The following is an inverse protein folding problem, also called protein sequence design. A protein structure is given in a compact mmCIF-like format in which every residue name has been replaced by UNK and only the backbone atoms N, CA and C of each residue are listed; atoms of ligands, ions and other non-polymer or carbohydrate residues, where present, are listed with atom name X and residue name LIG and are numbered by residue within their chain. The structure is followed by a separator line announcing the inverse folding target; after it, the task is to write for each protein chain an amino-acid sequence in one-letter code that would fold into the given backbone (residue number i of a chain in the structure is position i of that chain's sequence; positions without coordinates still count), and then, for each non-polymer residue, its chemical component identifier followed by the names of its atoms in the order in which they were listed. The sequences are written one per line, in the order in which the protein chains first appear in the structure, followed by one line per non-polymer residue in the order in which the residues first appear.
data_IF_182099609421
#
_entry.id   IF_182099609421
#
_cell.length_a   1.000
_cell.length_b   1.000
_cell.length_c   1.000
_cell.angle_alpha   90.00
_cell.angle_beta   90.00
_cell.angle_gamma   90.00
#
_symmetry.space_group_name_H-M   'P 1'
#
loop_
_entity.id
_entity.type
_entity.pdbx_description
1 polymer ?
#
# COMPACT_ATOMS: atom_id res chain seq x y z
N UNK A 1 24.46 -38.14 20.04
CA UNK A 1 23.70 -36.83 19.61
C UNK A 1 24.97 -36.89 18.52
N UNK A 2 24.58 -35.79 17.40
CA UNK A 2 25.79 -35.12 16.62
C UNK A 2 26.11 -34.06 16.98
N UNK A 3 27.18 -34.06 17.17
CA UNK A 3 27.60 -32.41 17.73
C UNK A 3 27.53 -31.41 16.50
N UNK A 4 27.13 -30.04 17.00
CA UNK A 4 26.87 -29.10 16.09
C UNK A 4 28.13 -27.92 16.30
N UNK A 5 28.77 -27.30 15.39
CA UNK A 5 29.55 -26.35 15.71
C UNK A 5 28.36 -24.85 15.80
N UNK A 6 29.62 -24.52 17.27
CA UNK A 6 28.55 -23.39 17.61
C UNK A 6 29.55 -22.22 18.28
N UNK A 7 28.89 -21.05 17.62
CA UNK A 7 29.70 -19.80 18.57
C UNK A 7 29.27 -19.10 19.71
N UNK A 8 29.81 -18.95 21.11
CA UNK A 8 28.81 -18.64 22.01
C UNK A 8 29.32 -17.14 22.09
N UNK A 9 28.62 -16.39 22.40
CA UNK A 9 28.62 -14.94 22.43
C UNK A 9 27.99 -14.90 24.49
N UNK A 10 28.37 -13.93 24.51
CA UNK A 10 28.03 -13.43 26.00
C UNK A 10 27.31 -12.30 25.95
N UNK A 11 26.15 -11.78 25.59
CA UNK A 11 25.59 -10.70 25.42
C UNK A 11 24.04 -10.62 26.11
N UNK A 12 23.94 -9.44 25.94
CA UNK A 12 22.41 -9.22 27.08
C UNK A 12 21.13 -9.69 26.05
N UNK A 13 20.13 -9.34 26.22
CA UNK A 13 19.03 -10.08 25.94
C UNK A 13 18.60 -9.27 24.56
N UNK A 14 18.72 -7.78 24.33
CA UNK A 14 18.18 -6.50 23.38
C UNK A 14 19.73 -7.14 22.28
N UNK A 15 20.94 -7.02 22.28
CA UNK A 15 21.85 -7.44 21.59
C UNK A 15 21.49 -8.97 21.17
N UNK A 16 21.15 -9.53 21.58
CA UNK A 16 20.72 -10.85 21.41
C UNK A 16 19.39 -11.06 20.28
N UNK A 17 18.88 -9.77 20.32
CA UNK A 17 17.39 -10.07 19.92
C UNK A 17 17.73 -9.32 18.59
N UNK A 18 18.73 -8.43 18.47
CA UNK A 18 19.21 -7.73 17.60
C UNK A 18 19.80 -8.36 16.38
N UNK A 19 20.82 -9.42 16.86
CA UNK A 19 22.08 -10.39 16.08
C UNK A 19 21.22 -11.04 15.67
N UNK A 20 19.86 -11.87 16.38
CA UNK A 20 19.00 -12.65 15.66
C UNK A 20 17.75 -12.01 14.28
N UNK A 21 17.77 -10.58 14.96
CA UNK A 21 16.77 -10.20 13.56
C UNK A 21 17.65 -10.07 11.93
N UNK A 22 18.97 -9.61 12.70
CA UNK A 22 20.26 -8.81 11.18
C UNK A 22 20.06 -10.65 10.76
N UNK A 23 20.89 -11.12 11.51
CA UNK A 23 20.72 -12.71 11.09
C UNK A 23 19.31 -13.26 10.15
N UNK A 24 18.20 -13.12 10.76
CA UNK A 24 16.96 -13.63 9.79
C UNK A 24 16.35 -12.68 8.62
N UNK A 25 17.20 -11.74 8.92
CA UNK A 25 16.21 -10.27 7.69
C UNK A 25 17.56 -10.62 6.56
N UNK A 26 18.71 -11.32 6.52
CA UNK A 26 19.30 -11.96 5.48
C UNK A 26 18.87 -13.17 4.50
N UNK A 27 17.81 -13.77 5.25
CA UNK A 27 16.84 -14.64 4.42
C UNK A 27 16.25 -14.17 3.40
N UNK A 28 16.35 -15.16 2.05
CA UNK A 28 16.09 -14.65 0.59
C UNK A 28 14.02 -14.20 0.57
N UNK A 29 13.35 -15.13 2.02
CA UNK A 29 12.26 -15.92 1.53
C UNK A 29 11.24 -14.98 2.93
N UNK A 30 11.34 -14.03 3.57
CA UNK A 30 10.63 -13.55 4.48
C UNK A 30 9.78 -12.73 4.04
N UNK A 31 8.57 -13.21 4.56
CA UNK A 31 7.34 -12.42 4.21
C UNK A 31 6.92 -10.99 4.55
N UNK A 32 6.32 -10.13 4.07
CA UNK A 32 6.51 -9.17 4.37
C UNK A 32 5.68 -8.63 5.78
N UNK A 33 4.95 -9.26 6.61
CA UNK A 33 4.76 -9.32 7.85
C UNK A 33 5.98 -9.84 8.89
N UNK A 34 6.49 -11.02 8.35
CA UNK A 34 7.89 -11.52 8.87
C UNK A 34 8.68 -10.19 8.63
N UNK A 35 8.86 -9.71 7.98
CA UNK A 35 10.21 -8.35 8.16
C UNK A 35 9.58 -7.19 8.98
N UNK A 36 8.09 -6.80 8.49
CA UNK A 36 7.82 -5.95 10.00
C UNK A 36 7.95 -6.18 11.01
N UNK A 37 7.50 -7.63 11.20
CA UNK A 37 7.54 -8.03 13.04
C UNK A 37 9.24 -8.13 13.27
N UNK A 38 9.87 -8.55 12.74
CA UNK A 38 11.32 -8.23 12.95
C UNK A 38 12.08 -7.00 13.28
N UNK A 39 11.45 -5.76 12.02
CA UNK A 39 11.77 -4.39 12.14
C UNK A 39 11.45 -3.76 13.64
N UNK A 40 10.20 -4.36 14.21
CA UNK A 40 9.33 -4.26 15.36
C UNK A 40 10.61 -4.28 16.30
N UNK A 41 10.78 -5.65 16.41
CA UNK A 41 11.47 -6.24 17.98
C UNK A 41 13.35 -6.00 17.75
N UNK A 42 13.39 -5.43 17.02
CA UNK A 42 14.81 -4.23 16.58
C UNK A 42 14.33 -2.99 17.32
N UNK A 43 13.55 -2.51 16.38
CA UNK A 43 13.27 -0.86 17.01
C UNK A 43 13.06 -1.06 18.48
N UNK A 44 12.07 -2.33 19.07
CA UNK A 44 12.18 -2.12 20.49
C UNK A 44 13.37 -2.38 21.23
N UNK A 45 14.22 -3.40 20.61
CA UNK A 45 15.65 -3.57 21.73
C UNK A 45 16.55 -2.04 21.61
N UNK A 46 16.90 -1.87 20.35
CA UNK A 46 17.31 -0.61 20.34
C UNK A 46 17.31 0.48 21.15
N UNK A 47 15.44 1.04 21.17
CA UNK A 47 14.61 1.94 22.25
C UNK A 47 15.26 1.57 23.76
N UNK A 48 15.75 0.31 24.27
CA UNK A 48 15.68 0.30 25.68
C UNK A 48 17.46 0.16 25.19
N UNK A 49 18.08 -0.12 24.52
CA UNK A 49 19.91 0.45 24.75
C UNK A 49 19.87 2.32 25.08
N UNK A 50 19.47 3.05 23.91
CA UNK A 50 19.30 4.52 24.25
C UNK A 50 19.00 5.18 25.44
N UNK A 51 18.01 4.35 26.33
CA UNK A 51 17.82 4.49 27.54
C UNK A 51 19.13 4.81 28.45
N UNK A 52 19.80 4.02 28.58
CA UNK A 52 20.99 3.68 29.12
C UNK A 52 22.11 4.50 28.63
N UNK A 53 22.67 5.40 27.69
CA UNK A 53 23.38 5.91 27.34
C UNK A 53 22.63 7.43 26.48
N UNK A 54 22.98 7.87 27.83
CA UNK A 54 22.37 9.32 27.46
C UNK A 54 23.31 10.54 26.31
N UNK A 55 23.33 10.23 25.01
CA UNK A 55 23.59 10.58 24.11
C UNK A 55 22.28 10.57 22.85
N UNK A 56 22.16 11.90 22.26
CA UNK A 56 21.54 12.74 21.05
C UNK A 56 20.47 11.27 20.37
N UNK A 57 19.41 11.89 20.32
CA UNK A 57 18.46 11.62 19.91
C UNK A 57 18.63 12.13 18.28
N UNK A 58 18.37 11.08 17.45
CA UNK A 58 17.92 10.98 15.54
C UNK A 58 18.42 10.44 15.08
N UNK A 59 19.00 9.07 15.57
CA UNK A 59 19.87 8.03 14.76
C UNK A 59 19.11 7.10 14.36
N UNK A 60 18.37 6.76 15.58
CA UNK A 60 17.47 4.85 16.02
C UNK A 60 16.51 4.50 14.31
N UNK A 61 16.23 5.29 13.63
CA UNK A 61 15.40 4.58 12.32
C UNK A 61 16.16 4.30 11.44
N UNK A 62 17.58 4.51 10.93
CA UNK A 62 18.29 4.63 10.03
C UNK A 62 18.88 3.28 10.15
N UNK A 63 18.95 3.08 11.90
CA UNK A 63 20.30 1.71 12.03
C UNK A 63 19.69 0.61 12.19
N UNK A 64 17.79 0.56 12.04
CA UNK A 64 17.17 -0.71 11.42
C UNK A 64 17.26 -1.61 10.71
N UNK A 65 17.69 -1.18 9.66
CA UNK A 65 18.08 -1.80 8.61
C UNK A 65 19.22 -1.29 7.28
N UNK A 66 19.99 -1.93 6.97
CA UNK A 66 20.60 -1.11 6.08
C UNK A 66 20.25 -1.64 4.90
N UNK A 67 19.32 -2.46 4.15
CA UNK A 67 18.67 -2.83 3.31
C UNK A 67 17.50 -1.77 2.93
N UNK A 68 16.78 -1.49 3.98
CA UNK A 68 15.69 -0.87 3.97
C UNK A 68 15.71 0.74 4.11
N UNK A 69 15.72 2.01 3.56
CA UNK A 69 15.04 3.08 4.11
C UNK A 69 14.47 3.43 5.25
N UNK A 70 14.56 4.32 6.24
CA UNK A 70 14.40 4.58 7.29
C UNK A 70 12.66 4.64 6.88
N UNK A 71 12.01 5.03 5.83
CA UNK A 71 10.91 5.74 5.67
C UNK A 71 10.09 4.06 5.42
N UNK A 72 11.11 3.30 4.91
CA UNK A 72 10.06 2.02 4.40
C UNK A 72 9.99 1.16 5.54
N UNK A 73 11.02 1.18 6.55
CA UNK A 73 11.27 0.30 8.27
C UNK A 73 9.97 0.77 8.88
N UNK A 74 10.14 2.11 8.58
CA UNK A 74 8.19 2.52 9.68
C UNK A 74 7.37 2.20 9.44
N UNK A 75 7.16 2.10 7.57
CA UNK A 75 5.86 1.80 7.25
C UNK A 75 5.83 0.34 7.43
N UNK A 76 7.10 -0.64 7.44
CA UNK A 76 6.67 -1.97 7.54
C UNK A 76 6.40 -2.16 9.35
N UNK A 77 6.99 -1.67 10.45
CA UNK A 77 6.36 -1.55 11.35
C UNK A 77 5.52 -1.36 11.92
N UNK A 78 4.47 -0.37 11.12
CA UNK A 78 3.35 0.10 11.14
C UNK A 78 2.24 -0.99 10.66
N UNK A 79 2.40 -1.71 9.91
CA UNK A 79 1.64 -2.95 9.70
C UNK A 79 1.49 -3.99 11.14
N UNK A 80 2.32 -4.01 11.65
CA UNK A 80 2.10 -4.88 12.93
C UNK A 80 0.91 -4.23 13.44
N UNK A 81 0.23 -3.49 13.56
CA UNK A 81 -0.72 -2.47 14.30
C UNK A 81 -2.20 -2.71 13.37
N UNK A 82 -2.05 -3.77 12.47
CA UNK A 82 -3.28 -4.06 11.76
C UNK A 82 -3.87 -5.49 12.53
N UNK A 83 -5.05 -5.93 12.23
CA UNK A 83 -5.84 -6.97 12.61
C UNK A 83 -5.38 -8.20 11.91
N UNK A 84 -5.98 -9.02 12.54
CA UNK A 84 -4.60 -10.61 12.27
C UNK A 84 -5.43 -11.07 10.14
N UNK A 85 -6.27 -11.01 10.48
CA UNK A 85 -6.97 -10.56 9.05
C UNK A 85 -6.54 -10.37 7.65
N UNK A 86 -6.15 -8.70 8.11
CA UNK A 86 -5.51 -7.77 7.58
C UNK A 86 -3.93 -7.83 6.77
N UNK A 87 -3.45 -8.64 8.52
CA UNK A 87 -1.94 -9.38 8.31
C UNK A 87 -1.73 -10.55 6.73
N UNK A 88 -2.98 -11.21 7.12
CA UNK A 88 -3.03 -12.58 5.76
C UNK A 88 -3.04 -12.36 4.85
N UNK A 89 -4.14 -11.09 4.38
CA UNK A 89 -4.10 -10.70 2.95
C UNK A 89 -2.72 -9.67 2.64
N UNK A 90 -1.84 -9.12 3.52
CA UNK A 90 -0.94 -8.64 3.18
C UNK A 90 -0.03 -9.66 2.95
N UNK A 91 -0.11 -10.99 3.66
CA UNK A 91 1.10 -11.63 3.71
C UNK A 91 0.86 -12.49 2.41
N UNK A 92 -0.23 -12.72 1.99
CA UNK A 92 -0.90 -13.65 0.65
C UNK A 92 -1.15 -12.93 -0.24
N UNK A 93 -0.37 -11.49 -0.60
CA UNK A 93 0.18 -10.26 -1.50
C UNK A 93 -1.28 -10.14 -2.48
N UNK A 94 -2.61 -10.54 -1.91
CA UNK A 94 -4.05 -9.90 -1.90
C UNK A 94 -4.38 -7.93 -1.62
N UNK A 95 -3.37 -7.92 -0.74
CA UNK A 95 -2.95 -6.51 -0.28
C UNK A 95 -1.82 -5.96 -0.46
N UNK A 96 -1.71 -4.88 -1.11
CA UNK A 96 -0.74 -4.12 -1.20
C UNK A 96 0.16 -3.65 0.11
N UNK A 97 1.71 -3.17 0.04
CA UNK A 97 1.58 -2.33 1.70
C UNK A 97 1.49 -1.32 1.71
N UNK A 98 1.13 -0.31 0.84
CA UNK A 98 0.63 1.14 0.88
C UNK A 98 -0.59 1.18 1.66
N UNK A 99 -2.08 0.52 0.93
CA UNK A 99 -3.34 0.54 1.35
C UNK A 99 -3.13 -0.24 2.77
N UNK A 100 -2.50 -1.14 3.06
CA UNK A 100 -2.01 -1.78 4.19
C UNK A 100 -1.99 -0.66 5.80
N UNK A 101 -0.48 -0.16 5.05
CA UNK A 101 0.22 1.18 5.77
C UNK A 101 -0.93 2.04 6.02
N UNK A 102 -1.66 2.14 5.16
CA UNK A 102 -3.28 3.57 5.50
C UNK A 102 -4.17 3.09 6.55
N UNK A 103 -4.59 1.73 6.39
CA UNK A 103 -5.68 1.63 7.68
C UNK A 103 -4.65 0.74 8.57
N UNK A 104 -4.00 1.11 8.63
CA UNK A 104 -2.84 0.72 10.25
C UNK A 104 -3.03 2.04 11.25
N UNK A 105 -3.77 2.94 10.89
CA UNK A 105 -4.01 4.06 11.74
C UNK A 105 -5.54 3.99 11.70
N UNK A 106 -6.17 3.18 11.64
CA UNK A 106 -7.66 2.72 11.95
C UNK A 106 -7.42 2.31 13.49
N UNK A 107 -8.61 1.82 13.83
CA UNK A 107 -9.30 1.49 14.87
C UNK A 107 -9.38 -0.29 14.97
N UNK A 108 -9.52 -0.89 15.78
CA UNK A 108 -9.36 -2.09 15.57
C UNK A 108 -11.04 -2.63 15.04
N UNK A 109 -12.15 -2.00 15.47
CA UNK A 109 -13.62 -1.69 15.21
C UNK A 109 -13.28 -1.60 13.42
N UNK A 110 -13.36 -0.38 13.22
CA UNK A 110 -12.69 0.05 12.03
C UNK A 110 -12.38 -0.57 10.92
N UNK A 111 -11.29 -1.31 11.12
CA UNK A 111 -10.53 -2.36 10.74
C UNK A 111 -11.32 -3.62 10.15
N UNK A 112 -12.15 -3.95 10.75
CA UNK A 112 -12.96 -5.25 11.09
C UNK A 112 -14.12 -4.53 10.31
N UNK A 113 -14.94 -3.61 10.21
CA UNK A 113 -15.45 -3.51 9.06
C UNK A 113 -15.37 -3.94 7.78
N UNK A 114 -13.90 -3.12 7.67
CA UNK A 114 -12.93 -3.32 6.29
C UNK A 114 -12.57 -5.02 5.75
N UNK A 115 -12.60 -5.28 6.54
CA UNK A 115 -12.43 -7.44 6.69
C UNK A 115 -14.03 -7.57 6.29
N UNK A 116 -14.75 -6.91 6.59
CA UNK A 116 -16.34 -8.07 6.79
C UNK A 116 -16.90 -7.41 5.17
N UNK A 117 -16.38 -6.24 4.33
CA UNK A 117 -16.73 -5.72 3.55
C UNK A 117 -16.02 -6.45 2.54
N UNK A 118 -14.52 -6.62 3.02
CA UNK A 118 -13.73 -7.49 1.57
C UNK A 118 -14.32 -8.65 1.37
N UNK A 119 -14.82 -9.46 3.08
CA UNK A 119 -15.19 -11.19 2.50
C UNK A 119 -16.72 -10.75 2.14
N UNK A 120 -17.40 -9.48 1.92
CA UNK A 120 -18.73 -9.61 1.30
C UNK A 120 -18.61 -9.57 -0.16
N UNK A 121 -17.66 -8.50 -0.46
CA UNK A 121 -17.31 -7.87 -2.00
C UNK A 121 -16.39 -8.78 -2.63
N UNK A 122 -15.54 -9.52 -1.77
CA UNK A 122 -13.95 -10.05 -2.70
C UNK A 122 -13.30 -9.08 -3.20
N UNK A 123 -13.21 -7.86 -3.00
CA UNK A 123 -12.57 -6.50 -3.40
C UNK A 123 -11.93 -6.23 -2.16
N UNK A 124 -10.47 -5.75 -2.68
CA UNK A 124 -9.60 -4.81 -1.78
C UNK A 124 -9.52 -4.11 -1.94
N UNK A 125 -9.15 -2.27 -1.10
CA UNK A 125 -9.09 -1.22 -1.12
C UNK A 125 -7.40 -1.02 -2.31
N UNK A 126 -7.66 0.12 -2.64
CA UNK A 126 -7.12 0.77 -3.50
C UNK A 126 -6.13 1.55 -2.25
N UNK A 127 -5.17 2.31 -2.84
CA UNK A 127 -4.14 3.22 -1.62
C UNK A 127 -4.69 4.33 -1.50
N UNK A 128 -5.90 4.99 -2.63
CA UNK A 128 -6.61 6.13 -2.80
C UNK A 128 -7.74 5.79 -1.94
N UNK A 129 -8.09 4.97 -1.89
CA UNK A 129 -9.92 4.30 -1.09
C UNK A 129 -9.02 4.32 0.48
N UNK A 130 -8.23 3.40 1.19
CA UNK A 130 -7.49 3.24 1.78
C UNK A 130 -7.12 4.81 2.42
N UNK A 131 -6.61 5.40 2.07
CA UNK A 131 -6.19 7.15 2.08
C UNK A 131 -7.16 7.75 2.50
N UNK A 132 -8.61 7.61 2.30
CA UNK A 132 -9.80 8.01 2.33
C UNK A 132 -10.80 7.78 3.31
N UNK A 133 -10.42 6.43 3.60
CA UNK A 133 -10.78 5.43 5.29
C UNK A 133 -10.30 6.52 6.22
N UNK A 134 -9.03 6.62 6.28
CA UNK A 134 -8.31 7.33 7.20
C UNK A 134 -8.51 8.62 7.40
N UNK A 135 -8.67 8.92 6.37
CA UNK A 135 -8.97 11.00 6.72
C UNK A 135 -10.37 11.07 7.08
N UNK A 136 -11.57 9.86 6.55
CA UNK A 136 -12.77 9.70 7.21
C UNK A 136 -12.72 9.44 8.91
N UNK A 137 -12.14 8.54 9.04
CA UNK A 137 -11.61 8.07 10.81
C UNK A 137 -11.17 9.14 11.25
N UNK A 138 -10.12 9.71 11.05
CA UNK A 138 -9.31 11.22 11.58
C UNK A 138 -10.63 12.64 11.64
N UNK A 139 -11.44 12.45 11.05
CA UNK A 139 -12.73 13.44 10.87
C UNK A 139 -13.78 12.74 11.85
N UNK A 140 -14.21 11.43 12.39
CA UNK A 140 -14.65 10.82 13.00
C UNK A 140 -16.01 10.78 12.15
N UNK A 141 -15.96 10.11 10.68
CA UNK A 141 -16.78 10.24 9.70
C UNK A 141 -16.82 8.97 9.18
N UNK A 142 -15.95 7.67 9.93
CA UNK A 142 -16.44 6.89 9.27
C UNK A 142 -16.83 5.39 9.81
N UNK A 143 -17.93 5.05 9.18
CA UNK A 143 -18.76 3.77 10.15
C UNK A 143 -18.67 2.87 8.63
N UNK A 144 -19.21 1.93 8.77
CA UNK A 144 -19.64 0.70 8.24
C UNK A 144 -20.27 1.10 6.87
N UNK A 145 -21.38 2.16 6.38
CA UNK A 145 -21.87 2.60 5.41
C UNK A 145 -20.49 3.39 4.93
N UNK A 146 -19.63 3.63 5.52
CA UNK A 146 -18.97 4.41 4.57
C UNK A 146 -17.88 4.00 4.22
N UNK A 147 -17.33 2.80 4.45
CA UNK A 147 -16.40 1.85 4.08
C UNK A 147 -17.11 1.48 2.93
N UNK A 148 -18.26 1.03 2.63
CA UNK A 148 -19.04 0.02 1.58
C UNK A 148 -19.13 1.34 0.46
N UNK A 149 -19.51 2.87 0.89
CA UNK A 149 -19.68 3.13 0.00
C UNK A 149 -18.11 3.66 -0.70
N UNK A 150 -17.40 3.47 0.04
CA UNK A 150 -15.65 4.11 -0.47
C UNK A 150 -14.88 2.89 -1.86
N UNK A 151 -15.92 1.58 -0.94
CA UNK A 151 -15.32 0.32 -1.42
C UNK A 151 -15.85 -0.21 -3.05
N UNK A 152 -16.88 0.45 -2.96
CA UNK A 152 -18.14 0.42 -4.27
C UNK A 152 -17.68 1.74 -5.56
N UNK A 153 -17.00 2.67 -5.17
CA UNK A 153 -16.46 3.52 -6.05
C UNK A 153 -15.69 2.66 -6.70
N UNK A 154 -15.60 2.88 -8.24
CA UNK A 154 -14.97 2.45 -9.62
C UNK A 154 -13.50 2.88 -9.20
N UNK A 155 -12.64 1.90 -9.51
CA UNK A 155 -11.32 2.10 -9.14
C UNK A 155 -10.69 2.96 -10.44
N UNK A 156 -9.82 3.83 -10.42
CA UNK A 156 -9.16 4.45 -11.45
C UNK A 156 -8.36 3.06 -12.94
N UNK A 157 -7.81 2.28 -12.21
CA UNK A 157 -7.47 0.85 -12.73
C UNK A 157 -8.32 0.47 -13.73
N UNK A 158 -9.80 0.66 -13.02
CA UNK A 158 -10.72 -0.62 -13.71
C UNK A 158 -11.90 0.54 -14.94
N UNK A 159 -11.39 1.75 -15.07
CA UNK A 159 -11.85 2.43 -16.30
C UNK A 159 -10.83 2.17 -17.26
N UNK A 160 -11.56 1.84 -18.63
CA UNK A 160 -11.28 1.70 -19.75
C UNK A 160 -10.74 2.92 -20.22
N UNK A 161 -9.25 2.86 -20.70
CA UNK A 161 -8.86 4.08 -21.02
C UNK A 161 -8.06 4.10 -22.46
N UNK A 162 -8.87 4.80 -23.72
CA UNK A 162 -8.18 4.36 -25.17
C UNK A 162 -6.93 5.21 -25.13
N UNK A 163 -5.77 4.66 -24.85
CA UNK A 163 -4.50 5.81 -24.92
C UNK A 163 -4.09 5.92 -26.78
N UNK A 164 -4.38 6.96 -27.27
CA UNK A 164 -4.26 6.78 -28.80
C UNK A 164 -2.87 8.46 -28.60
N UNK A 165 -1.54 7.51 -29.36
CA UNK A 165 -0.75 8.62 -29.54
C UNK A 165 -1.04 10.14 -30.03
N UNK A 166 -0.82 11.15 -29.40
CA UNK A 166 -0.86 12.50 -30.09
C UNK A 166 -0.49 12.67 -31.70
N UNK A 167 0.73 12.29 -32.19
CA UNK A 167 1.44 12.17 -33.42
C UNK A 167 0.38 11.02 -34.62
N UNK A 168 -0.30 10.40 -34.03
CA UNK A 168 -0.75 9.67 -34.95
C UNK A 168 -2.69 10.31 -35.25
N UNK A 169 -2.79 11.48 -34.48
CA UNK A 169 -3.92 12.06 -34.61
C UNK A 169 -3.48 13.37 -35.63
N UNK A 170 -2.35 14.25 -34.90
CA UNK A 170 -1.54 15.45 -35.92
C UNK A 170 -1.93 15.54 -37.12
N UNK A 171 -1.59 14.05 -37.56
CA UNK A 171 -1.58 13.76 -39.24
C UNK A 171 -3.10 14.33 -39.90
N UNK A 172 -4.07 14.07 -39.06
CA UNK A 172 -5.73 14.19 -39.42
C UNK A 172 -5.72 15.98 -38.91
N UNK A 173 -5.52 16.77 -38.00
CA UNK A 173 -6.01 17.49 -37.93
C UNK A 173 -4.97 19.02 -37.54
N UNK A 174 -5.48 20.44 -37.89
CA UNK A 174 -4.53 21.06 -37.51
C UNK A 174 -3.58 21.16 -36.70
N UNK A 175 -2.55 21.91 -36.85
CA UNK A 175 -1.14 22.11 -36.12
C UNK A 175 -1.48 22.76 -34.71
N UNK A 176 -2.51 23.23 -34.88
CA UNK A 176 -2.62 24.57 -34.19
C UNK A 176 -3.74 24.19 -32.92
N UNK A 177 -4.16 23.01 -32.83
CA UNK A 177 -5.00 22.20 -31.84
C UNK A 177 -4.49 21.97 -30.74
N UNK A 178 -4.86 22.24 -29.58
CA UNK A 178 -4.37 21.99 -28.73
C UNK A 178 -4.55 20.50 -28.34
N UNK A 179 -4.18 19.50 -27.41
CA UNK A 179 -4.62 18.53 -26.77
C UNK A 179 -6.01 17.94 -26.72
N UNK A 180 -6.78 19.06 -25.64
CA UNK A 180 -8.47 19.28 -25.09
C UNK A 180 -9.51 19.21 -26.80
N UNK A 181 -9.11 19.98 -27.36
CA UNK A 181 -9.53 21.06 -28.69
C UNK A 181 -9.66 19.41 -29.96
N UNK A 182 -8.18 18.92 -29.58
CA UNK A 182 -8.48 17.35 -30.23
C UNK A 182 -9.52 16.29 -29.95
N UNK A 183 -9.32 16.43 -28.96
CA UNK A 183 -10.30 15.40 -27.89
C UNK A 183 -11.59 15.87 -28.26
N UNK A 184 -11.79 16.89 -28.32
CA UNK A 184 -13.38 17.79 -28.20
C UNK A 184 -13.72 17.30 -29.51
N UNK A 185 -13.09 17.55 -30.52
CA UNK A 185 -13.13 17.20 -32.00
C UNK A 185 -13.55 15.71 -32.62
N UNK A 186 -12.56 15.17 -31.87
CA UNK A 186 -12.56 13.53 -32.38
C UNK A 186 -13.89 12.39 -31.50
N UNK A 187 -14.32 12.96 -30.33
CA UNK A 187 -15.80 13.08 -29.95
C UNK A 187 -16.80 13.66 -30.79
N UNK A 188 -16.40 15.07 -31.12
CA UNK A 188 -17.79 15.14 -32.51
C UNK A 188 -17.98 14.21 -33.70
N UNK A 189 -16.69 13.86 -34.37
CA UNK A 189 -16.75 13.19 -35.50
C UNK A 189 -17.21 11.60 -35.49
N UNK A 190 -17.09 11.27 -34.17
CA UNK A 190 -17.41 9.67 -33.49
C UNK A 190 -18.81 9.91 -33.31
N UNK A 191 -19.10 11.13 -32.82
CA UNK A 191 -20.75 11.22 -32.69
C UNK A 191 -21.78 11.11 -34.05
N UNK A 192 -21.37 12.10 -34.66
CA UNK A 192 -21.90 12.31 -36.12
C UNK A 192 -21.90 10.86 -37.00
N UNK A 193 -20.96 9.77 -36.48
CA UNK A 193 -20.92 8.73 -37.58
C UNK A 193 -21.86 8.11 -36.95
N UNK A 194 -21.81 7.87 -35.78
CA UNK A 194 -22.55 7.03 -34.81
C UNK A 194 -24.46 7.58 -35.39
N UNK A 195 -24.21 8.73 -35.15
CA UNK A 195 -25.89 8.88 -35.92
C UNK A 195 -25.93 9.00 -37.48
N UNK A 196 -24.83 9.04 -37.91
CA UNK A 196 -25.20 8.83 -39.53
C UNK A 196 -25.52 7.32 -39.75
N UNK A 197 -24.68 6.51 -38.79
CA UNK A 197 -25.08 4.68 -39.06
C UNK A 197 -26.22 4.49 -38.39
N UNK A 198 -27.30 4.73 -37.56
CA UNK A 198 -28.39 4.50 -36.94
C UNK A 198 -29.30 5.17 -37.31
N UNK A 199 -29.24 6.74 -38.28
CA UNK A 199 -30.59 7.28 -39.40
C UNK A 199 -30.14 6.45 -40.76
N UNK A 200 -29.52 5.53 -40.81
CA UNK A 200 -29.46 4.23 -42.33
C UNK A 200 -30.28 3.51 -41.88
N UNK A 201 -29.90 2.59 -40.37
CA UNK A 201 -31.00 1.26 -40.19
C UNK A 201 -32.24 1.61 -40.11
N UNK A 202 -32.70 3.12 -39.96
CA UNK A 202 -34.12 3.72 -39.36
C UNK A 202 -34.84 4.15 -40.89
N UNK A 203 -34.50 3.50 -41.90
CA UNK A 203 -35.06 3.99 -43.39
C UNK A 203 -34.96 2.45 -43.94
#
# INVERSE_FOLDING_TARGET
MKEVPAVVHFIDRDQATILMVDSNCQRENLTLMEKARSYRMKADALSHQGRTCGQTGHKSRDNVSDADSGRTVQRLIRLTYLVPELQAFVDSGKMKMLPAYELSFLDEDAQRDIVDNIDETETFPSHAQARRMRKAFEEGNLDYDAVAEIMAEVKPNQIEKLKIPIDDIRKYVPSSMTPAEMLEYLLKLVKKEYDRQHNRDAR
#
